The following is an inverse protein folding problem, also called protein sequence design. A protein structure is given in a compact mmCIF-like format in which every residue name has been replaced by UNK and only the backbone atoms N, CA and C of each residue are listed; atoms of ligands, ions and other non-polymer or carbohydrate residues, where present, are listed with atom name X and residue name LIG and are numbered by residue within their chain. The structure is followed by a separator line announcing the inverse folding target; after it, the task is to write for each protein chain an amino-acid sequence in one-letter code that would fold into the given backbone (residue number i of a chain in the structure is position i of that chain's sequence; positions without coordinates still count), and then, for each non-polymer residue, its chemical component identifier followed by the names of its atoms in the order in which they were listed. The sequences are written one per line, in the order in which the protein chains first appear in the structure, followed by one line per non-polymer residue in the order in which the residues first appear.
data_IF_630207830096
#
_entry.id   IF_630207830096
#
_cell.length_a   1.000
_cell.length_b   1.000
_cell.length_c   1.000
_cell.angle_alpha   90.00
_cell.angle_beta   90.00
_cell.angle_gamma   90.00
#
_symmetry.space_group_name_H-M   'P 1'
#
loop_
_entity.id
_entity.type
_entity.pdbx_description
1 polymer ?
#
# COMPACT_ATOMS: atom_id res chain seq x y z
N UNK A 1 8.98 -6.32 17.68
CA UNK A 1 8.63 -4.70 18.21
C UNK A 1 7.98 -4.29 17.25
N UNK A 2 6.80 -3.04 17.55
CA UNK A 2 6.65 -2.34 16.36
C UNK A 2 6.95 -1.98 15.02
N UNK A 3 8.05 -1.29 15.07
CA UNK A 3 8.84 -1.11 14.60
C UNK A 3 9.56 -2.41 13.41
N UNK A 4 10.15 -3.53 13.94
CA UNK A 4 10.37 -4.30 13.07
C UNK A 4 8.93 -5.32 12.43
N UNK A 5 7.98 -5.13 12.60
CA UNK A 5 6.89 -5.26 12.43
C UNK A 5 6.24 -4.53 10.93
N UNK A 6 7.10 -3.14 11.15
CA UNK A 6 6.13 -1.66 10.03
C UNK A 6 7.91 -2.16 8.84
N UNK A 7 9.12 -2.38 9.29
CA UNK A 7 9.98 -2.58 8.64
C UNK A 7 9.57 -4.04 7.75
N UNK A 8 9.19 -5.14 8.19
CA UNK A 8 8.53 -6.25 7.56
C UNK A 8 7.50 -6.17 6.69
N UNK A 9 6.95 -5.58 6.87
CA UNK A 9 5.11 -5.46 6.06
C UNK A 9 5.67 -5.56 4.94
N UNK A 10 4.41 -6.68 4.51
CA UNK A 10 4.64 -6.68 2.83
C UNK A 10 2.72 -7.51 2.71
N UNK A 11 2.52 -7.45 1.83
CA UNK A 11 1.35 -7.97 1.32
C UNK A 11 1.60 -9.47 1.45
N UNK A 12 0.64 -10.32 2.02
CA UNK A 12 0.91 -11.54 1.65
C UNK A 12 -0.08 -12.23 0.81
N UNK A 13 0.29 -13.16 0.18
CA UNK A 13 -0.14 -13.99 -1.50
C UNK A 13 -1.10 -14.69 -0.76
N UNK A 14 -2.27 -13.86 -1.83
CA UNK A 14 -4.02 -13.97 -1.45
C UNK A 14 -4.31 -12.95 -0.58
N UNK A 15 -3.52 -12.25 0.40
CA UNK A 15 -4.41 -11.35 0.85
C UNK A 15 -4.66 -9.92 -0.19
N UNK A 16 -6.08 -9.42 0.19
CA UNK A 16 -6.26 -8.62 -0.54
C UNK A 16 -5.86 -6.88 0.27
N UNK A 17 -6.08 -6.12 -1.16
CA UNK A 17 -5.57 -4.80 -1.10
C UNK A 17 -6.33 -4.18 0.49
N UNK A 18 -7.58 -4.65 0.59
CA UNK A 18 -8.99 -4.03 1.82
C UNK A 18 -7.60 -4.66 3.41
N UNK A 19 -7.74 -5.82 3.15
CA UNK A 19 -7.16 -6.80 4.24
C UNK A 19 -5.41 -6.17 4.29
N UNK A 20 -4.98 -5.63 3.68
CA UNK A 20 -3.63 -5.06 3.67
C UNK A 20 -3.75 -3.40 4.34
N UNK A 21 -4.57 -2.99 3.75
CA UNK A 21 -4.95 -1.55 4.14
C UNK A 21 -5.13 -1.42 5.77
N UNK A 22 -6.07 -2.78 6.30
CA UNK A 22 -6.74 -2.57 7.39
C UNK A 22 -5.47 -2.38 8.36
N UNK A 23 -4.85 -3.74 8.25
CA UNK A 23 -3.39 -4.50 8.89
C UNK A 23 -2.16 -3.08 9.14
N UNK A 24 -2.50 -2.01 7.75
CA UNK A 24 -1.53 -1.32 7.97
C UNK A 24 -1.78 0.10 8.36
N UNK A 25 -3.24 0.09 8.82
CA UNK A 25 -3.94 1.58 9.35
C UNK A 25 -3.61 1.25 10.57
N UNK A 26 -3.94 -0.05 11.22
CA UNK A 26 -3.56 -0.64 12.64
C UNK A 26 -2.25 -0.01 12.92
N UNK A 27 -1.36 -0.59 12.22
CA UNK A 27 0.19 -0.60 12.20
C UNK A 27 0.28 0.87 13.10
N UNK A 28 0.12 1.67 11.77
CA UNK A 28 0.73 3.27 11.82
C UNK A 28 -0.25 3.92 13.39
N UNK A 29 -1.58 3.52 13.12
CA UNK A 29 -2.32 4.38 14.86
C UNK A 29 -1.11 3.54 15.63
N UNK A 30 -1.14 2.36 15.85
CA UNK A 30 0.18 1.98 16.72
C UNK A 30 1.19 2.85 17.01
N UNK A 31 2.15 2.93 15.66
CA UNK A 31 3.12 3.42 16.15
C UNK A 31 3.04 5.19 16.27
N UNK A 32 1.70 5.80 15.49
CA UNK A 32 1.62 6.88 16.42
C UNK A 32 1.42 7.63 17.55
N UNK A 33 0.58 6.19 18.09
CA UNK A 33 0.55 6.45 19.76
C UNK A 33 1.65 6.31 20.80
N UNK A 34 2.67 5.85 19.94
CA UNK A 34 3.62 5.29 20.84
C UNK A 34 4.70 6.96 19.81
N UNK A 35 4.01 7.38 20.01
CA UNK A 35 4.87 9.27 19.28
C UNK A 35 5.24 9.33 18.08
N UNK A 36 5.51 8.51 17.29
CA UNK A 36 6.24 8.17 16.07
C UNK A 36 5.83 9.15 15.13
N UNK A 37 6.13 10.18 14.74
CA UNK A 37 5.76 11.05 13.56
C UNK A 37 5.83 10.89 11.95
N UNK A 38 4.78 10.24 11.39
CA UNK A 38 4.95 9.89 9.80
C UNK A 38 4.74 11.09 8.86
N UNK A 39 5.48 11.48 7.79
CA UNK A 39 5.09 12.25 6.53
C UNK A 39 3.90 11.54 6.02
N UNK A 40 3.08 12.37 5.22
CA UNK A 40 1.79 11.58 4.10
C UNK A 40 2.81 11.68 3.26
N UNK A 41 3.84 11.47 2.20
CA UNK A 41 5.02 10.76 1.71
C UNK A 41 5.52 9.76 2.20
N UNK A 42 5.95 9.74 3.21
CA UNK A 42 6.73 8.39 3.66
C UNK A 42 5.86 7.19 4.26
N UNK A 43 4.62 7.63 4.21
CA UNK A 43 3.09 6.52 4.31
C UNK A 43 2.94 5.86 2.76
N UNK A 44 2.88 6.79 1.89
CA UNK A 44 2.22 6.32 0.90
C UNK A 44 3.56 5.53 -0.09
N UNK A 45 4.91 5.58 0.06
CA UNK A 45 5.98 5.16 -0.17
C UNK A 45 6.02 3.85 0.76
N UNK A 46 5.86 3.78 1.66
CA UNK A 46 5.92 2.78 2.46
C UNK A 46 4.58 2.01 2.34
N UNK A 47 3.13 2.24 1.92
CA UNK A 47 2.52 1.40 1.26
C UNK A 47 2.94 0.91 -0.08
N UNK A 48 3.51 1.48 -1.23
CA UNK A 48 3.95 1.14 -2.46
C UNK A 48 5.03 0.06 -2.13
N UNK A 49 5.66 0.47 -1.09
CA UNK A 49 7.41 -0.65 -1.07
C UNK A 49 6.81 -2.44 -0.52
N UNK A 50 5.32 -2.27 0.21
CA UNK A 50 4.61 -3.09 0.64
C UNK A 50 4.17 -3.99 -0.90
N UNK A 51 3.75 -3.55 -1.77
CA UNK A 51 3.68 -4.68 -2.87
C UNK A 51 4.42 -5.29 -3.51
N UNK A 52 4.05 -6.66 -4.07
CA UNK A 52 4.62 -7.58 -4.80
C UNK A 52 5.32 -6.88 -5.79
N UNK A 53 6.23 -7.55 -6.36
CA UNK A 53 6.77 -7.49 -7.63
C UNK A 53 5.47 -7.27 -9.00
N UNK A 54 4.91 -7.86 -8.98
CA UNK A 54 3.46 -7.55 -10.43
C UNK A 54 3.15 -6.09 -10.06
N UNK A 55 3.41 -5.61 -8.89
CA UNK A 55 2.93 -3.86 -8.84
C UNK A 55 3.95 -2.66 -9.17
N UNK A 56 5.31 -3.41 -9.58
CA UNK A 56 6.04 -2.35 -9.53
C UNK A 56 6.52 -1.48 -10.65
N UNK A 57 5.90 -2.12 -12.03
CA UNK A 57 5.80 -0.79 -12.62
C UNK A 57 4.78 0.29 -12.85
N UNK A 58 4.04 0.20 -11.85
CA UNK A 58 2.93 1.16 -11.12
C UNK A 58 2.87 1.84 -10.41
N UNK A 59 4.22 1.23 -9.95
CA UNK A 59 4.36 2.09 -8.28
C UNK A 59 5.55 2.68 -9.07
N UNK A 60 6.50 2.48 -10.07
CA UNK A 60 7.51 3.44 -10.58
C UNK A 60 6.78 4.58 -11.49
N UNK A 61 5.37 4.48 -11.94
CA UNK A 61 5.01 5.38 -13.00
C UNK A 61 4.77 6.16 -11.77
N UNK A 62 3.99 5.83 -10.62
CA UNK A 62 3.31 6.63 -9.44
C UNK A 62 4.50 7.23 -8.79
N UNK A 63 5.32 6.74 -9.02
CA UNK A 63 6.85 7.53 -7.67
C UNK A 63 7.33 8.74 -8.91
N UNK A 64 7.08 8.45 -10.07
CA UNK A 64 7.95 9.34 -10.97
C UNK A 64 6.52 10.57 -11.45
N UNK A 65 5.71 10.44 -10.99
CA UNK A 65 4.46 11.54 -11.34
C UNK A 65 4.49 12.89 -10.45
N UNK A 66 5.49 12.81 -9.46
CA UNK A 66 4.99 13.87 -8.35
C UNK A 66 3.64 13.73 -7.75
N UNK A 67 2.93 12.69 -8.06
CA UNK A 67 1.37 12.67 -7.41
C UNK A 67 1.90 11.92 -5.78
N UNK A 68 2.40 11.15 -5.30
CA UNK A 68 3.13 10.70 -4.21
C UNK A 68 2.56 11.65 -3.01
N UNK A 69 3.17 13.03 -2.80
CA UNK A 69 3.42 14.06 -1.98
C UNK A 69 1.80 14.78 -2.00
N UNK A 70 1.51 14.99 -3.11
CA UNK A 70 -0.08 15.73 -2.95
C UNK A 70 -0.98 14.87 -2.21
N UNK A 71 -0.68 13.54 -3.17
CA UNK A 71 -1.67 12.33 -2.73
C UNK A 71 -2.24 12.03 -1.40
N UNK A 72 -3.43 11.94 -0.84
CA UNK A 72 -4.04 11.62 0.32
C UNK A 72 -3.93 9.93 0.41
N UNK A 73 -3.58 9.08 1.26
CA UNK A 73 -2.87 7.68 1.82
C UNK A 73 -4.77 7.00 1.48
N UNK A 74 -5.76 7.50 1.64
CA UNK A 74 -7.15 6.97 1.15
C UNK A 74 -7.29 6.74 -0.70
N UNK A 75 -6.73 7.69 -1.33
CA UNK A 75 -6.93 7.80 -2.74
C UNK A 75 -6.07 6.82 -3.08
N UNK A 76 -4.67 6.79 -3.05
CA UNK A 76 -3.93 5.89 -2.70
C UNK A 76 -4.43 4.26 -2.73
N UNK A 77 -4.66 4.17 -1.86
CA UNK A 77 -5.68 2.69 -1.65
C UNK A 77 -6.86 2.19 -2.32
N UNK A 78 -7.73 3.47 -2.73
CA UNK A 78 -8.53 3.62 -3.80
C UNK A 78 -8.01 3.03 -4.91
N UNK A 79 -6.92 3.25 -5.13
CA UNK A 79 -6.04 3.26 -7.26
C UNK A 79 -5.90 1.93 -7.20
N UNK A 80 -5.43 1.83 -5.79
CA UNK A 80 -5.01 0.20 -5.68
C UNK A 80 -5.87 -0.70 -5.77
N UNK A 81 -6.70 -0.29 -4.73
CA UNK A 81 -8.19 -1.21 -4.99
C UNK A 81 -8.91 -1.77 -6.32
N UNK A 82 -9.03 -0.42 -7.13
CA UNK A 82 -9.06 -0.52 -8.62
C UNK A 82 -8.20 -1.19 -9.56
N UNK A 83 -7.65 -1.33 -9.04
CA UNK A 83 -6.23 -1.95 -9.91
C UNK A 83 -6.83 -3.62 -9.93
N UNK A 84 -6.73 -3.81 -7.92
CA UNK A 84 -6.80 -5.25 -8.04
C UNK A 84 -8.25 -5.96 -8.38
N UNK A 85 -9.09 -5.34 -8.39
CA UNK A 85 -10.16 -5.94 -9.34
C UNK A 85 -10.07 -5.93 -10.99
N UNK A 86 -9.45 -4.75 -11.48
CA UNK A 86 -8.99 -5.09 -12.85
C UNK A 86 -8.07 -6.41 -12.64
N UNK A 87 -7.49 -6.66 -12.18
CA UNK A 87 -6.74 -7.49 -12.51
C UNK A 87 -7.15 -9.26 -12.16
N UNK A 88 -7.98 -9.14 -10.95
CA UNK A 88 -8.71 -10.39 -10.71
C UNK A 88 -9.59 -10.69 -12.03
N UNK A 89 -10.52 -9.79 -12.52
CA UNK A 89 -11.28 -9.82 -13.97
C UNK A 89 -10.28 -10.09 -14.94
N UNK A 90 -9.05 -10.05 -15.31
CA UNK A 90 -8.36 -10.00 -15.98
C UNK A 90 -8.27 -11.62 -15.72
N UNK A 91 -7.56 -12.06 -14.99
CA UNK A 91 -7.51 -13.86 -14.51
C UNK A 91 -8.82 -14.64 -14.27
N UNK A 92 -10.10 -14.13 -14.25
CA UNK A 92 -11.53 -15.12 -14.49
C UNK A 92 -11.68 -14.82 -16.04
N UNK A 93 -11.43 -13.72 -16.77
CA UNK A 93 -11.35 -13.62 -18.44
C UNK A 93 -10.53 -14.80 -19.43
N UNK A 94 -9.45 -15.52 -18.55
CA UNK A 94 -8.86 -16.26 -19.25
C UNK A 94 -9.03 -18.14 -18.88
N UNK A 95 -9.91 -18.16 -18.41
CA UNK A 95 -10.82 -19.27 -18.41
C UNK A 95 -11.94 -20.07 -18.93
#
# INVERSE_FOLDING_TARGET
TLVREYELLRIKQGESIFDFQKCFTHLINHLIDFGRKFEKEELNLKVLQCLDKSWQTKMIAIEESKDLTSMNLATLFGKLREHEQKLHIFEENEL
#
